data_IF_111118716227
#
_entry.id   IF_111118716227
#
_cell.length_a   1.000
_cell.length_b   1.000
_cell.length_c   1.000
_cell.angle_alpha   90.00
_cell.angle_beta   90.00
_cell.angle_gamma   90.00
#
_symmetry.space_group_name_H-M   'P 1'
#
loop_
_entity.id
_entity.type
_entity.pdbx_description
1 polymer ?
#
# COMPACT_ATOMS: atom_id res chain seq x y z
N UNK A 1 23.28 16.41 3.23
CA UNK A 1 22.30 17.45 3.37
C UNK A 1 21.08 16.83 3.59
N UNK A 2 20.08 16.77 4.86
CA UNK A 2 19.37 15.91 5.42
C UNK A 2 18.13 15.99 4.62
N UNK A 3 17.14 15.09 4.19
CA UNK A 3 16.31 15.37 2.93
C UNK A 3 15.09 14.57 3.76
N UNK A 4 14.06 14.62 4.14
CA UNK A 4 12.87 13.77 4.37
C UNK A 4 11.83 14.26 3.88
N UNK A 5 11.09 12.81 3.81
CA UNK A 5 10.08 12.70 2.91
C UNK A 5 8.50 11.60 2.99
N UNK A 6 7.48 11.97 3.38
CA UNK A 6 6.17 11.55 3.59
C UNK A 6 5.67 10.77 2.27
N UNK A 7 5.22 10.32 1.79
CA UNK A 7 4.42 9.43 0.19
C UNK A 7 3.21 8.87 0.29
N UNK A 8 1.70 9.55 0.24
CA UNK A 8 1.35 8.21 0.25
C UNK A 8 1.16 7.32 -1.03
N UNK A 9 1.76 6.51 -0.56
CA UNK A 9 2.26 5.31 -1.54
C UNK A 9 1.01 4.63 -2.06
N UNK A 10 -0.65 4.51 -1.05
CA UNK A 10 -1.36 3.83 -1.37
C UNK A 10 -1.89 4.50 -3.03
N UNK A 11 -1.91 5.87 -2.84
CA UNK A 11 -2.33 6.85 -3.97
C UNK A 11 -1.61 6.52 -5.24
N UNK A 12 -0.12 6.72 -5.14
CA UNK A 12 0.98 6.56 -5.89
C UNK A 12 0.47 4.69 -7.42
N UNK A 13 0.36 3.72 -6.02
CA UNK A 13 0.39 2.56 -6.41
C UNK A 13 -1.27 2.19 -6.94
N UNK A 14 -2.31 3.19 -6.48
CA UNK A 14 -3.54 3.11 -7.58
C UNK A 14 -3.11 3.54 -9.20
N UNK A 15 -2.43 4.46 -8.74
CA UNK A 15 -2.31 5.00 -9.92
C UNK A 15 -1.45 4.75 -10.98
N UNK A 16 -0.17 3.38 -10.53
CA UNK A 16 -0.05 2.88 -11.46
C UNK A 16 -0.82 1.55 -11.75
N UNK A 17 -2.03 1.41 -11.31
CA UNK A 17 -2.69 -0.07 -11.74
C UNK A 17 -2.78 -0.90 -10.85
N UNK A 18 -1.96 -0.55 -9.64
CA UNK A 18 -1.99 -1.44 -8.55
C UNK A 18 -3.14 -1.09 -7.52
N UNK A 19 -4.39 -1.70 -7.70
CA UNK A 19 -6.02 -1.20 -7.16
C UNK A 19 -6.35 -1.86 -6.37
N UNK A 20 -6.42 -3.58 -6.81
CA UNK A 20 -6.83 -4.80 -6.14
C UNK A 20 -6.90 -4.81 -4.69
N UNK A 21 -5.47 -4.66 -4.13
CA UNK A 21 -5.21 -4.99 -3.15
C UNK A 21 -5.56 -3.81 -2.19
N UNK A 22 -6.33 -3.28 -2.75
CA UNK A 22 -6.44 -2.16 -1.82
C UNK A 22 -8.24 -1.70 -1.83
N UNK A 23 -8.88 -2.83 -2.76
CA UNK A 23 -10.22 -2.86 -2.31
C UNK A 23 -10.80 -4.07 -2.04
N UNK A 24 -12.27 -4.31 -2.15
CA UNK A 24 -12.81 -5.85 -1.18
C UNK A 24 -12.94 -6.81 -2.05
N UNK A 25 -11.87 -6.53 -3.32
CA UNK A 25 -11.65 -7.68 -4.51
C UNK A 25 -10.24 -8.34 -4.17
N UNK A 26 -9.87 -7.87 -2.70
CA UNK A 26 -8.58 -8.24 -2.98
C UNK A 26 -8.35 -9.93 -2.49
N UNK A 27 -7.40 -10.54 -3.68
CA UNK A 27 -7.09 -11.81 -3.05
C UNK A 27 -5.52 -11.81 -2.50
N UNK A 28 -5.84 -12.18 -1.24
CA UNK A 28 -4.99 -12.27 -0.11
C UNK A 28 -5.03 -13.11 1.12
N UNK A 29 -5.75 -14.61 -0.22
CA UNK A 29 -5.89 -16.20 0.51
C UNK A 29 -4.72 -16.02 1.23
N UNK A 30 -3.35 -16.32 -0.11
CA UNK A 30 -1.86 -16.79 0.72
C UNK A 30 -1.37 -16.32 2.02
N UNK A 31 -2.25 -14.73 2.77
CA UNK A 31 -1.89 -14.81 4.18
C UNK A 31 -3.18 -15.00 5.35
N UNK A 32 -4.48 -15.19 4.78
CA UNK A 32 -5.41 -15.22 5.85
C UNK A 32 -6.52 -16.41 4.33
N UNK A 33 -6.98 -17.33 4.97
CA UNK A 33 -7.58 -18.35 4.70
C UNK A 33 -9.39 -18.17 4.98
N UNK A 34 -8.94 -17.60 6.46
CA UNK A 34 -10.03 -17.56 7.04
C UNK A 34 -10.77 -16.51 7.07
N UNK A 35 -10.44 -15.50 6.68
CA UNK A 35 -10.91 -14.01 6.50
C UNK A 35 -10.84 -13.26 5.39
N UNK A 36 -11.86 -12.64 4.46
CA UNK A 36 -10.99 -11.68 3.48
C UNK A 36 -10.60 -10.71 4.00
N UNK A 37 -8.82 -10.89 3.69
CA UNK A 37 -8.27 -9.14 3.63
C UNK A 37 -8.26 -8.19 2.43
N UNK A 38 -7.80 -6.55 3.31
CA UNK A 38 -7.52 -5.74 2.19
C UNK A 38 -6.60 -5.08 2.79
N UNK A 39 -5.58 -3.88 2.02
CA UNK A 39 -5.01 -3.36 2.47
C UNK A 39 -5.66 -1.56 2.44
N UNK A 40 -6.15 -1.31 3.83
CA UNK A 40 -6.70 -0.08 3.80
C UNK A 40 -5.66 0.79 3.70
N UNK A 41 -4.19 0.74 4.11
CA UNK A 41 -3.73 2.44 3.64
C UNK A 41 -2.35 1.60 3.16
N UNK A 42 -1.74 2.68 2.90
CA UNK A 42 0.10 2.48 3.03
C UNK A 42 1.07 3.61 2.53
N UNK A 43 1.71 3.87 3.36
CA UNK A 43 2.51 4.94 2.97
C UNK A 43 4.26 4.50 3.02
N UNK A 44 4.63 5.58 2.76
CA UNK A 44 6.17 5.15 2.23
C UNK A 44 6.72 6.66 2.78
N UNK A 45 8.33 6.50 4.09
CA UNK A 45 9.03 7.57 4.87
C UNK A 45 10.69 6.93 4.39
N UNK A 46 11.15 8.44 3.48
CA UNK A 46 12.30 8.29 3.28
C UNK A 46 13.32 9.27 3.89
N UNK A 47 14.25 8.74 4.64
CA UNK A 47 15.48 9.71 5.17
C UNK A 47 16.67 10.14 3.96
N UNK A 48 17.48 10.66 3.81
CA UNK A 48 18.32 10.60 3.02
C UNK A 48 19.29 12.23 3.99
N UNK A 49 20.58 11.59 4.23
CA UNK A 49 21.57 12.28 4.69
C UNK A 49 23.02 12.64 3.85
#
# INVERSE_FOLDING_TARGET
MRIETDFELKKALMAMNITDMFSNEADLSGISESFPLNVSNATHRALIE
#
